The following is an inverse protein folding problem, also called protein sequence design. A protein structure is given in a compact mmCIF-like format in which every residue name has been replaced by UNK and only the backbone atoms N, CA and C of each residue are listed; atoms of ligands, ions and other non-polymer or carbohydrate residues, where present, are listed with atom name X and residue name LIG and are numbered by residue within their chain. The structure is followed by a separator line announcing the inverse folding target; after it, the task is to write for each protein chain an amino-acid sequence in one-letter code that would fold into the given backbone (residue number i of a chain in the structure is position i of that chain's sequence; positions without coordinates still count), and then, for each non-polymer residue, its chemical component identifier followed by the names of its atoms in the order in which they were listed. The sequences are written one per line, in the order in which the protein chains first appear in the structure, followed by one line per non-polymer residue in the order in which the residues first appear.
data_IF_232827470484
#
_entry.id   IF_232827470484
#
_cell.length_a   1.000
_cell.length_b   1.000
_cell.length_c   1.000
_cell.angle_alpha   90.00
_cell.angle_beta   90.00
_cell.angle_gamma   90.00
#
_symmetry.space_group_name_H-M   'P 1'
#
loop_
_entity.id
_entity.type
_entity.pdbx_description
1 polymer ?
#
# COMPACT_ATOMS: atom_id res chain seq x y z
N UNK A 1 1.69 10.14 -20.78
CA UNK A 1 1.94 11.79 -21.19
C UNK A 1 2.49 11.60 -22.96
N UNK A 2 1.25 12.40 -23.87
CA UNK A 2 1.60 12.65 -25.07
C UNK A 2 2.50 13.02 -25.51
N UNK A 3 3.41 12.43 -25.84
CA UNK A 3 4.72 12.60 -27.05
C UNK A 3 5.74 13.36 -26.87
N UNK A 4 6.21 14.31 -25.37
CA UNK A 4 6.96 15.48 -25.36
C UNK A 4 7.90 15.16 -23.58
N UNK A 5 9.11 14.11 -23.26
CA UNK A 5 9.93 14.04 -22.35
C UNK A 5 10.42 15.68 -22.13
N UNK A 6 9.69 16.39 -21.48
CA UNK A 6 10.19 17.62 -21.12
C UNK A 6 9.91 17.93 -19.47
N UNK A 7 9.33 17.26 -18.99
CA UNK A 7 8.95 17.09 -17.56
C UNK A 7 9.52 15.77 -17.32
N UNK A 8 10.78 15.58 -15.81
CA UNK A 8 10.95 14.04 -15.32
C UNK A 8 9.63 13.79 -13.98
N UNK A 9 8.39 14.64 -13.79
CA UNK A 9 8.00 13.92 -12.66
C UNK A 9 6.02 14.80 -13.42
N UNK A 10 5.08 14.01 -12.68
CA UNK A 10 3.97 14.80 -12.72
C UNK A 10 3.91 16.09 -11.67
N UNK A 11 3.99 15.91 -11.13
CA UNK A 11 4.47 17.32 -10.05
C UNK A 11 5.23 18.41 -10.62
N UNK A 12 6.25 18.46 -11.04
CA UNK A 12 7.20 19.31 -12.05
C UNK A 12 6.05 20.03 -13.27
N UNK A 13 5.08 19.18 -13.61
CA UNK A 13 4.20 20.05 -15.16
C UNK A 13 3.34 20.15 -13.97
N UNK A 14 2.59 20.18 -13.06
CA UNK A 14 1.53 20.62 -12.32
C UNK A 14 1.87 22.21 -12.16
N UNK A 15 3.40 22.45 -10.86
CA UNK A 15 3.89 23.62 -11.07
C UNK A 15 4.16 24.69 -12.36
N UNK A 16 4.89 23.90 -12.99
CA UNK A 16 5.10 24.80 -14.40
C UNK A 16 3.74 25.22 -15.02
N UNK A 17 2.49 24.36 -15.39
CA UNK A 17 1.03 24.67 -15.36
C UNK A 17 0.52 25.67 -14.63
N UNK A 18 0.59 25.76 -13.06
CA UNK A 18 0.21 26.73 -12.22
C UNK A 18 1.14 27.71 -12.12
N UNK A 19 2.51 28.39 -12.89
CA UNK A 19 2.97 29.41 -12.74
C UNK A 19 2.50 29.73 -14.28
N UNK A 20 2.36 29.09 -15.07
CA UNK A 20 2.05 29.82 -16.53
C UNK A 20 0.23 30.23 -16.39
N UNK A 21 -0.65 29.68 -15.93
CA UNK A 21 -2.00 30.33 -15.24
C UNK A 21 -1.25 31.49 -14.40
N UNK A 22 -0.88 31.21 -13.52
CA UNK A 22 -0.35 32.42 -12.30
C UNK A 22 0.15 33.50 -13.25
N UNK A 23 0.76 33.69 -14.33
CA UNK A 23 1.22 34.45 -14.69
C UNK A 23 0.92 35.59 -15.81
N UNK A 24 -0.32 34.32 -16.78
CA UNK A 24 -0.70 35.37 -17.83
C UNK A 24 -2.23 35.30 -17.27
N UNK A 25 -2.82 34.04 -16.70
CA UNK A 25 -4.00 34.87 -16.19
C UNK A 25 -4.92 35.36 -14.83
N UNK A 26 -4.25 34.92 -13.90
CA UNK A 26 -4.50 35.65 -12.98
C UNK A 26 -3.65 36.80 -12.52
N UNK A 27 -2.33 36.92 -12.88
CA UNK A 27 -1.69 38.48 -12.36
C UNK A 27 -2.79 39.35 -13.25
N UNK A 28 -2.95 39.41 -14.66
CA UNK A 28 -3.72 40.58 -15.14
C UNK A 28 -4.97 40.98 -14.24
N UNK A 29 -5.81 39.88 -14.22
CA UNK A 29 -7.17 39.58 -13.36
C UNK A 29 -6.98 40.12 -11.98
N UNK A 30 -5.95 39.87 -11.45
CA UNK A 30 -6.06 40.35 -9.86
C UNK A 30 -6.54 41.54 -9.41
N UNK A 31 -6.58 42.20 -10.22
CA UNK A 31 -6.68 43.98 -9.88
C UNK A 31 -8.38 44.10 -9.69
N UNK A 32 -9.23 43.18 -10.89
CA UNK A 32 -10.63 43.47 -11.02
C UNK A 32 -10.86 42.43 -9.62
N UNK A 33 -10.30 41.03 -10.16
CA UNK A 33 -10.97 40.50 -8.78
C UNK A 33 -10.68 40.75 -7.17
N UNK A 34 -10.27 41.28 -7.19
CA UNK A 34 -10.24 42.50 -5.96
C UNK A 34 -11.27 42.83 -5.67
N UNK A 35 -11.55 44.24 -6.53
CA UNK A 35 -13.05 44.70 -6.29
C UNK A 35 -14.30 43.60 -6.67
N UNK A 36 -14.29 42.98 -7.87
CA UNK A 36 -15.40 42.21 -7.34
C UNK A 36 -15.25 41.36 -5.94
N UNK A 37 -14.70 40.83 -5.20
CA UNK A 37 -14.37 40.57 -4.13
C UNK A 37 -15.12 41.08 -2.85
N UNK A 38 -15.08 42.24 -3.10
CA UNK A 38 -15.74 43.06 -1.86
C UNK A 38 -17.08 42.95 -1.62
N UNK A 39 -17.86 42.65 -3.13
CA UNK A 39 -19.45 42.65 -2.94
C UNK A 39 -19.78 40.95 -3.58
N UNK A 40 -18.63 40.03 -3.25
CA UNK A 40 -19.08 38.75 -3.33
C UNK A 40 -19.60 38.20 -2.08
N UNK A 41 -20.46 37.34 -1.60
CA UNK A 41 -20.96 36.66 -0.64
C UNK A 41 -19.59 35.85 -0.08
N UNK A 42 -19.86 35.58 1.11
CA UNK A 42 -18.79 34.59 1.55
C UNK A 42 -19.01 32.88 0.92
N UNK A 43 -17.81 32.33 1.30
CA UNK A 43 -17.68 30.71 0.93
C UNK A 43 -18.66 30.19 1.85
N UNK A 44 -19.04 29.15 1.46
CA UNK A 44 -20.34 28.10 2.19
C UNK A 44 -18.76 27.64 3.60
N UNK A 45 -19.83 27.19 4.43
CA UNK A 45 -18.95 26.88 5.89
C UNK A 45 -18.39 25.63 5.25
N UNK A 46 -19.22 24.57 4.62
CA UNK A 46 -18.80 23.77 4.41
C UNK A 46 -17.84 23.27 2.49
N UNK A 47 -16.82 23.05 2.31
CA UNK A 47 -16.04 22.67 1.42
C UNK A 47 -17.29 21.97 0.48
N UNK A 48 -17.27 22.56 -0.69
CA UNK A 48 -18.10 21.64 -1.77
C UNK A 48 -17.40 19.89 -1.98
N UNK A 49 -18.17 19.17 -2.06
CA UNK A 49 -17.27 17.60 -2.29
C UNK A 49 -16.88 17.37 -3.62
N UNK A 50 -15.50 17.38 -3.72
CA UNK A 50 -14.98 17.23 -5.22
C UNK A 50 -15.13 15.47 -5.71
N UNK A 51 -15.95 14.94 -4.87
CA UNK A 51 -15.57 13.52 -4.90
C UNK A 51 -17.41 13.12 -5.29
N UNK A 52 -17.29 12.31 -6.47
CA UNK A 52 -18.15 10.86 -6.41
C UNK A 52 -18.21 9.92 -5.18
N UNK A 53 -19.54 9.62 -4.88
CA UNK A 53 -19.50 8.53 -3.29
C UNK A 53 -20.26 7.37 -4.10
N UNK A 54 -19.92 6.17 -4.16
CA UNK A 54 -20.29 4.72 -4.14
C UNK A 54 -20.71 3.82 -2.96
N UNK A 55 -21.55 3.29 -2.90
CA UNK A 55 -21.90 2.22 -1.62
C UNK A 55 -21.62 0.77 -2.12
N UNK A 56 -21.00 0.50 -2.41
CA UNK A 56 -20.75 -1.40 -3.59
C UNK A 56 -20.74 -1.89 -1.77
N UNK A 57 -20.80 -3.15 -2.20
CA UNK A 57 -20.79 -4.58 -1.00
C UNK A 57 -19.18 -5.18 -1.53
N UNK A 58 -18.52 -5.16 -0.47
CA UNK A 58 -17.18 -6.41 -0.84
C UNK A 58 -17.25 -7.48 -0.74
N UNK A 59 -17.33 -8.63 -2.12
CA UNK A 59 -17.72 -9.54 -2.71
C UNK A 59 -16.31 -10.53 -1.72
N UNK A 60 -16.59 -11.95 -2.00
CA UNK A 60 -15.62 -13.03 -1.39
C UNK A 60 -14.46 -13.24 -1.69
N UNK A 61 -14.25 -12.51 -2.63
CA UNK A 61 -12.71 -12.32 -3.39
C UNK A 61 -12.05 -10.92 -2.65
N UNK A 62 -12.26 -10.15 -1.27
CA UNK A 62 -11.69 -9.33 -1.15
C UNK A 62 -11.94 -7.78 -2.17
N UNK A 63 -13.23 -7.67 -3.05
CA UNK A 63 -13.42 -6.96 -4.29
C UNK A 63 -14.46 -5.63 -4.52
N UNK A 64 -14.52 -4.68 -4.80
CA UNK A 64 -15.70 -3.61 -4.93
C UNK A 64 -15.66 -2.98 -6.09
N UNK A 65 -17.13 -2.97 -7.18
CA UNK A 65 -17.12 -2.17 -8.17
C UNK A 65 -17.25 -1.18 -7.96
N UNK A 66 -16.43 0.17 -8.27
CA UNK A 66 -16.74 1.56 -8.53
C UNK A 66 -16.39 1.84 -9.62
N UNK A 67 -17.46 3.08 -10.25
CA UNK A 67 -17.22 3.34 -11.65
C UNK A 67 -16.80 2.60 -12.84
N UNK A 68 -17.47 1.09 -12.49
CA UNK A 68 -17.38 0.27 -13.49
C UNK A 68 -15.26 -0.46 -13.84
N UNK A 69 -14.95 0.19 -12.39
CA UNK A 69 -13.59 -0.47 -12.53
C UNK A 69 -13.91 -1.67 -10.98
N UNK A 70 -12.70 -2.32 -10.83
CA UNK A 70 -12.87 -3.11 -9.88
C UNK A 70 -11.24 -2.83 -8.86
N UNK A 71 -11.95 -2.93 -7.41
CA UNK A 71 -10.08 -2.51 -6.59
C UNK A 71 -10.62 -3.77 -5.08
N UNK A 72 -9.55 -4.44 -5.24
CA UNK A 72 -9.50 -4.90 -4.11
C UNK A 72 -9.62 -4.10 -2.61
N UNK A 73 -9.96 -4.91 -1.52
CA UNK A 73 -10.14 -4.05 -0.06
C UNK A 73 -9.07 -5.09 0.90
N UNK A 74 -9.31 -4.81 2.04
CA UNK A 74 -8.75 -5.64 3.24
C UNK A 74 -10.05 -6.65 3.21
N UNK A 75 -9.26 -7.76 3.01
CA UNK A 75 -10.13 -9.12 3.60
C UNK A 75 -11.46 -8.79 4.64
N UNK A 76 -10.71 -8.13 5.67
CA UNK A 76 -11.97 -8.21 7.01
C UNK A 76 -13.20 -7.22 6.38
N UNK A 77 -13.26 -6.60 5.58
CA UNK A 77 -14.40 -5.82 5.26
C UNK A 77 -15.68 -6.90 4.56
N UNK A 78 -15.41 -8.49 4.09
CA UNK A 78 -15.93 -9.00 3.20
C UNK A 78 -17.30 -9.31 3.25
N UNK A 79 -18.39 -9.11 2.80
CA UNK A 79 -19.77 -9.12 3.14
C UNK A 79 -20.19 -7.87 3.64
N UNK A 80 -19.44 -6.96 4.10
CA UNK A 80 -19.92 -5.32 4.38
C UNK A 80 -19.89 -4.69 3.14
N UNK A 81 -20.87 -3.96 3.29
CA UNK A 81 -20.81 -2.11 2.60
C UNK A 81 -20.32 -1.05 2.81
N UNK A 82 -19.28 -0.61 1.69
CA UNK A 82 -18.52 0.53 2.19
C UNK A 82 -18.34 1.51 1.50
N UNK A 83 -18.20 2.66 1.41
CA UNK A 83 -18.28 4.12 1.46
C UNK A 83 -16.92 4.25 0.48
N UNK A 84 -17.36 4.29 -0.91
CA UNK A 84 -16.23 4.59 -2.07
C UNK A 84 -16.46 6.06 -2.37
N UNK A 85 -15.23 7.04 -1.97
CA UNK A 85 -15.16 8.49 -2.57
C UNK A 85 -14.00 8.32 -4.00
N UNK A 86 -14.94 8.77 -5.13
CA UNK A 86 -13.56 8.60 -6.17
C UNK A 86 -13.41 10.22 -6.50
N UNK A 87 -12.17 10.03 -6.21
CA UNK A 87 -12.29 11.77 -6.60
C UNK A 87 -11.22 12.07 -8.17
N UNK A 88 -10.53 13.15 -8.04
CA UNK A 88 -10.54 13.07 -9.56
C UNK A 88 -9.57 12.29 -9.86
N UNK A 89 -7.94 12.16 -8.95
CA UNK A 89 -7.32 11.05 -9.19
C UNK A 89 -6.84 10.11 -8.46
N UNK A 90 -7.59 9.82 -6.99
CA UNK A 90 -7.86 8.67 -6.30
C UNK A 90 -8.78 8.13 -6.09
N UNK A 91 -8.99 7.04 -5.67
CA UNK A 91 -10.19 6.16 -4.79
C UNK A 91 -10.15 6.33 -3.25
N UNK A 92 -10.61 6.72 -2.38
CA UNK A 92 -10.54 6.55 -1.21
C UNK A 92 -12.04 5.46 -0.88
N UNK A 93 -11.46 4.39 -0.08
CA UNK A 93 -12.40 3.26 0.38
C UNK A 93 -12.58 3.78 2.10
N UNK A 94 -14.05 4.29 2.53
CA UNK A 94 -14.40 3.94 3.65
C UNK A 94 -15.28 3.09 4.71
N UNK A 95 -15.27 2.52 5.74
CA UNK A 95 -16.02 2.05 6.75
C UNK A 95 -15.85 3.06 8.00
N UNK A 96 -17.39 2.62 8.03
CA UNK A 96 -18.10 3.22 9.65
C UNK A 96 -17.52 4.58 9.50
N UNK A 97 -17.26 5.69 8.84
CA UNK A 97 -16.51 6.70 8.32
C UNK A 97 -14.87 6.93 9.23
N UNK A 98 -14.15 5.58 9.14
CA UNK A 98 -12.76 5.84 9.05
C UNK A 98 -12.50 4.90 7.74
N UNK A 99 -11.05 6.17 7.24
CA UNK A 99 -10.56 5.96 6.38
C UNK A 99 -9.77 4.55 6.46
N UNK A 100 -9.76 3.10 4.92
CA UNK A 100 -9.67 1.87 5.34
C UNK A 100 -8.39 2.12 4.08
N UNK A 101 -8.73 2.78 2.96
CA UNK A 101 -7.91 2.86 2.10
C UNK A 101 -8.12 3.54 1.17
N UNK A 102 -6.65 4.30 0.33
CA UNK A 102 -6.53 5.16 -0.85
C UNK A 102 -6.18 4.43 -1.88
N UNK A 103 -5.95 4.95 -2.52
CA UNK A 103 -5.76 4.20 -4.27
C UNK A 103 -5.66 4.95 -5.56
N UNK A 104 -4.88 5.09 -6.59
CA UNK A 104 -4.82 5.74 -7.38
C UNK A 104 -6.43 5.43 -8.53
N UNK A 105 -6.81 6.45 -8.99
CA UNK A 105 -8.05 6.12 -9.95
C UNK A 105 -7.39 5.73 -11.33
N UNK A 106 -8.32 4.55 -11.97
CA UNK A 106 -8.38 3.68 -12.88
C UNK A 106 -8.61 4.41 -13.55
N UNK A 107 -7.84 4.62 -14.74
CA UNK A 107 -8.71 5.29 -16.09
C UNK A 107 -8.14 4.51 -17.33
N UNK A 108 -8.84 4.95 -18.36
CA UNK A 108 -8.35 3.96 -19.83
C UNK A 108 -8.69 2.81 -19.83
N UNK A 109 -7.59 1.51 -20.07
CA UNK A 109 -7.61 0.27 -20.46
C UNK A 109 -7.44 -0.68 -19.10
N UNK A 110 -7.26 0.07 -17.95
CA UNK A 110 -6.72 -0.47 -16.17
C UNK A 110 -8.44 -0.27 -16.32
N UNK A 111 -8.69 -2.27 -16.14
CA UNK A 111 -10.26 -2.36 -15.56
C UNK A 111 -9.76 -2.63 -14.33
N UNK A 112 -8.53 -3.13 -13.76
CA UNK A 112 -8.77 -3.51 -12.40
C UNK A 112 -7.05 -3.55 -11.79
N UNK A 113 -7.57 -3.42 -10.18
CA UNK A 113 -6.33 -2.98 -9.34
C UNK A 113 -6.73 -4.32 -8.16
N UNK A 114 -5.72 -5.25 -8.05
CA UNK A 114 -5.55 -5.68 -7.00
C UNK A 114 -4.44 -5.76 -6.44
N UNK A 115 -4.18 -5.74 -4.88
CA UNK A 115 -3.16 -5.80 -4.09
C UNK A 115 -3.47 -7.45 -3.70
N UNK A 116 -2.47 -7.77 -3.64
CA UNK A 116 -2.28 -9.67 -3.49
C UNK A 116 -2.03 -9.72 -1.74
N UNK A 117 -2.11 -8.59 -1.14
CA UNK A 117 -2.29 -8.87 0.49
C UNK A 117 -3.67 -8.80 1.06
N UNK A 118 -4.56 -8.13 0.35
CA UNK A 118 -5.88 -8.39 0.49
C UNK A 118 -6.54 -9.93 0.36
N UNK A 119 -5.85 -11.04 -0.60
CA UNK A 119 -6.39 -11.81 -0.79
C UNK A 119 -5.62 -13.39 -0.69
N UNK A 120 -4.39 -13.21 -0.17
CA UNK A 120 -3.17 -13.97 0.00
C UNK A 120 -3.33 -14.93 0.99
N UNK A 121 -4.08 -14.19 2.48
CA UNK A 121 -4.81 -15.36 3.66
C UNK A 121 -5.27 -16.42 3.08
N UNK A 122 -6.41 -16.03 2.05
CA UNK A 122 -7.05 -17.20 1.70
C UNK A 122 -6.66 -18.05 0.63
N UNK A 123 -6.14 -17.62 -0.17
CA UNK A 123 -5.48 -18.22 -1.00
C UNK A 123 -4.65 -19.35 -0.89
N UNK A 124 -3.51 -19.11 0.30
CA UNK A 124 -2.66 -20.35 1.07
C UNK A 124 -3.52 -21.33 1.31
N UNK A 125 -4.49 -20.67 2.02
CA UNK A 125 -5.34 -21.98 2.70
C UNK A 125 -6.01 -23.00 1.48
N UNK A 126 -6.24 -22.30 -0.08
CA UNK A 126 -6.64 -23.43 -1.09
C UNK A 126 -5.85 -23.05 -2.25
N UNK A 127 -4.78 -23.31 -2.31
CA UNK A 127 -3.51 -23.09 -3.17
C UNK A 127 -4.24 -23.63 -4.68
N UNK A 128 -5.24 -24.33 -4.80
CA UNK A 128 -5.49 -24.53 -6.47
C UNK A 128 -6.34 -23.46 -7.00
N UNK A 129 -6.79 -22.50 -6.20
CA UNK A 129 -7.52 -21.77 -6.70
C UNK A 129 -6.50 -20.59 -7.72
N UNK A 130 -4.91 -20.58 -7.41
CA UNK A 130 -4.18 -19.68 -7.53
C UNK A 130 -3.97 -19.76 -9.73
N UNK A 131 -3.56 -20.84 -9.92
CA UNK A 131 -4.05 -21.07 -11.57
C UNK A 131 -4.92 -21.05 -11.93
N UNK A 132 -6.11 -20.82 -11.66
CA UNK A 132 -7.25 -20.61 -12.57
C UNK A 132 -7.85 -18.90 -12.30
N UNK A 133 -7.24 -18.29 -11.42
CA UNK A 133 -7.42 -16.86 -10.67
C UNK A 133 -7.20 -15.64 -11.51
N UNK A 134 -9.00 -15.06 -11.59
CA UNK A 134 -8.85 -13.95 -12.74
C UNK A 134 -7.83 -13.03 -12.90
N UNK A 135 -7.15 -12.57 -11.95
CA UNK A 135 -6.11 -11.92 -11.57
C UNK A 135 -5.15 -12.05 -10.82
N UNK A 136 -4.67 -13.59 -11.86
CA UNK A 136 -3.05 -14.24 -11.21
C UNK A 136 -2.24 -13.11 -11.75
N UNK A 137 -2.33 -12.31 -12.39
CA UNK A 137 -1.40 -11.62 -13.02
C UNK A 137 -0.80 -10.73 -12.22
N UNK A 138 -1.38 -9.84 -11.22
CA UNK A 138 -1.44 -8.69 -10.12
C UNK A 138 -1.04 -9.44 -9.14
N UNK A 139 -0.85 -10.68 -8.97
CA UNK A 139 -0.15 -11.38 -7.55
C UNK A 139 1.13 -11.57 -7.83
N UNK A 140 1.94 -10.90 -8.97
CA UNK A 140 3.35 -10.92 -9.13
C UNK A 140 3.64 -9.40 -8.90
N UNK A 141 4.12 -9.17 -7.42
CA UNK A 141 4.37 -7.79 -7.56
C UNK A 141 5.46 -6.75 -7.94
N UNK A 142 6.22 -7.77 -8.14
CA UNK A 142 7.59 -7.19 -9.60
C UNK A 142 8.36 -8.36 -9.84
N UNK A 143 8.93 -8.03 -10.74
CA UNK A 143 9.77 -8.94 -11.82
C UNK A 143 10.62 -10.13 -10.92
N UNK A 144 11.21 -10.01 -10.35
CA UNK A 144 11.49 -10.91 -9.33
C UNK A 144 10.50 -11.90 -8.66
N UNK A 145 9.39 -11.78 -8.41
CA UNK A 145 8.36 -12.68 -8.36
C UNK A 145 7.80 -13.30 -9.22
N UNK A 146 8.01 -12.37 -10.67
CA UNK A 146 7.54 -13.26 -11.57
C UNK A 146 8.16 -14.59 -11.77
N UNK A 147 9.45 -14.17 -11.98
CA UNK A 147 10.70 -15.40 -12.33
C UNK A 147 10.91 -15.99 -11.40
N UNK A 148 10.68 -15.77 -9.77
CA UNK A 148 10.84 -17.29 -9.08
C UNK A 148 9.66 -18.32 -9.46
N UNK A 149 8.20 -18.11 -9.33
CA UNK A 149 7.36 -18.69 -9.95
C UNK A 149 7.49 -19.02 -11.31
N UNK A 150 8.44 -18.81 -12.03
CA UNK A 150 8.65 -19.35 -13.44
C UNK A 150 9.79 -20.59 -12.74
N UNK A 151 10.75 -20.39 -11.98
CA UNK A 151 11.82 -20.82 -11.82
C UNK A 151 11.05 -22.21 -10.49
N UNK A 152 9.92 -21.74 -9.97
CA UNK A 152 9.43 -22.94 -9.00
C UNK A 152 8.87 -24.13 -9.90
N UNK A 153 7.87 -23.79 -11.28
CA UNK A 153 7.38 -24.05 -11.90
C UNK A 153 8.55 -25.26 -12.09
N UNK A 154 9.69 -24.86 -13.11
CA UNK A 154 10.27 -26.01 -13.68
C UNK A 154 10.95 -26.87 -12.51
N UNK A 155 10.83 -26.71 -11.40
CA UNK A 155 11.44 -27.69 -10.19
C UNK A 155 10.65 -28.26 -9.70
N UNK A 156 9.69 -27.38 -9.07
CA UNK A 156 8.89 -28.27 -8.02
C UNK A 156 7.32 -28.55 -9.18
N UNK A 157 6.97 -28.06 -10.15
CA UNK A 157 5.73 -29.12 -11.01
C UNK A 157 4.73 -28.31 -10.55
N UNK A 158 3.31 -29.41 -10.19
CA UNK A 158 2.13 -29.09 -9.30
C UNK A 158 2.40 -28.56 -7.99
N UNK A 159 3.61 -28.23 -7.17
CA UNK A 159 3.72 -28.06 -5.73
C UNK A 159 4.00 -26.15 -6.03
N UNK A 160 4.89 -25.73 -7.16
CA UNK A 160 4.77 -24.34 -7.65
C UNK A 160 4.03 -23.39 -6.63
N UNK A 161 2.22 -23.86 -7.21
CA UNK A 161 1.60 -22.99 -6.61
C UNK A 161 1.62 -22.51 -5.12
N UNK A 162 1.79 -23.62 -4.53
CA UNK A 162 1.93 -24.14 -2.87
C UNK A 162 3.20 -23.14 -2.43
N UNK A 163 4.38 -23.36 -2.92
CA UNK A 163 5.81 -23.25 -2.58
C UNK A 163 5.93 -21.40 -2.90
N UNK A 164 5.07 -20.61 -4.01
CA UNK A 164 5.11 -19.72 -4.64
C UNK A 164 3.90 -18.62 -3.51
N UNK A 165 2.85 -19.28 -2.90
CA UNK A 165 1.59 -18.59 -2.31
C UNK A 165 2.16 -18.43 -0.86
N UNK A 166 3.04 -19.21 -0.79
CA UNK A 166 4.25 -19.50 0.88
C UNK A 166 5.15 -17.85 0.63
N UNK A 167 5.70 -17.83 -0.08
CA UNK A 167 6.64 -16.89 -0.44
C UNK A 167 5.72 -15.24 -0.29
N UNK A 168 4.29 -15.12 -1.34
CA UNK A 168 3.97 -14.31 -1.03
C UNK A 168 3.52 -13.98 -0.38
N UNK A 169 2.95 -14.81 0.36
CA UNK A 169 2.23 -14.74 2.11
C UNK A 169 3.34 -13.91 3.44
N UNK A 170 4.97 -14.46 3.07
CA UNK A 170 6.05 -14.09 3.31
C UNK A 170 6.14 -12.28 3.25
N UNK A 171 5.90 -12.37 1.83
CA UNK A 171 6.13 -10.78 1.57
C UNK A 171 5.57 -9.86 2.11
N UNK A 172 3.94 -10.54 2.38
CA UNK A 172 2.84 -9.69 3.02
C UNK A 172 3.32 -9.44 4.67
N UNK A 173 3.82 -10.59 4.57
CA UNK A 173 4.39 -10.11 6.27
C UNK A 173 5.39 -9.56 6.90
N UNK A 174 6.84 -10.53 6.07
CA UNK A 174 8.20 -9.83 6.63
C UNK A 174 8.68 -8.82 5.46
N UNK A 175 7.44 -8.27 4.97
CA UNK A 175 7.82 -7.03 4.01
C UNK A 175 8.32 -7.78 2.29
N UNK A 176 7.67 -7.12 1.38
CA UNK A 176 7.62 -7.17 0.25
C UNK A 176 9.37 -7.01 -1.01
N UNK A 177 9.85 -5.87 -0.33
CA UNK A 177 11.47 -5.26 -0.98
C UNK A 177 12.24 -6.52 -0.39
N UNK A 178 12.13 -6.94 1.26
CA UNK A 178 13.40 -7.83 1.43
C UNK A 178 12.98 -9.05 1.09
N UNK A 179 11.83 -10.16 0.82
CA UNK A 179 11.55 -10.81 -0.04
C UNK A 179 12.04 -10.78 -1.64
N UNK A 180 11.53 -9.65 -1.92
CA UNK A 180 12.34 -8.73 -3.70
C UNK A 180 13.52 -9.57 -3.64
N UNK A 181 14.54 -8.68 -2.41
CA UNK A 181 16.03 -8.95 -2.29
C UNK A 181 16.57 -10.33 -2.79
N UNK A 182 16.10 -11.01 -1.88
CA UNK A 182 16.49 -12.29 -1.13
C UNK A 182 15.74 -13.15 -2.57
N UNK A 183 14.82 -12.79 -3.38
CA UNK A 183 14.44 -13.41 -4.88
C UNK A 183 15.42 -13.46 -5.58
N UNK A 184 15.91 -12.45 -5.83
CA UNK A 184 17.24 -12.02 -6.61
C UNK A 184 17.98 -12.99 -6.65
N UNK A 185 18.88 -13.06 -5.18
CA UNK A 185 19.61 -13.64 -4.94
C UNK A 185 19.55 -15.43 -5.37
N UNK A 186 18.45 -15.97 -4.45
CA UNK A 186 18.44 -17.17 -4.98
C UNK A 186 18.41 -17.88 -5.93
N UNK A 187 17.14 -16.84 -7.15
CA UNK A 187 17.26 -16.99 -8.40
C UNK A 187 18.51 -17.53 -8.87
N UNK A 188 19.90 -16.80 -8.79
CA UNK A 188 20.92 -17.41 -9.31
C UNK A 188 21.78 -18.63 -8.63
N UNK A 189 21.19 -19.19 -7.93
CA UNK A 189 21.51 -20.27 -7.50
C UNK A 189 21.21 -21.92 -8.45
N UNK A 190 22.35 -22.66 -8.17
CA UNK A 190 22.30 -23.69 -8.91
C UNK A 190 21.51 -25.01 -7.63
N UNK A 191 19.85 -25.50 -8.57
CA UNK A 191 19.98 -26.75 -7.72
C UNK A 191 18.27 -26.44 -7.48
N UNK A 192 17.86 -24.91 -7.94
CA UNK A 192 16.48 -24.70 -7.40
C UNK A 192 16.55 -24.45 -6.34
N UNK A 193 15.46 -23.69 -5.72
CA UNK A 193 14.96 -22.70 -4.09
C UNK A 193 13.46 -23.42 -4.25
N UNK A 194 12.94 -23.74 -2.50
CA UNK A 194 11.98 -23.70 -1.79
C UNK A 194 11.53 -22.55 -0.74
N UNK A 195 9.98 -22.42 -0.44
CA UNK A 195 9.88 -21.35 0.23
C UNK A 195 10.79 -21.54 1.94
N UNK A 196 11.58 -22.97 2.18
CA UNK A 196 12.15 -22.30 3.34
C UNK A 196 13.91 -22.13 3.22
N UNK A 197 13.96 -22.02 2.25
CA UNK A 197 15.74 -21.15 1.50
C UNK A 197 15.57 -19.82 1.79
N UNK A 198 13.84 -19.33 1.10
CA UNK A 198 13.69 -17.91 1.15
C UNK A 198 13.37 -17.37 2.59
N UNK A 199 12.65 -18.16 3.24
CA UNK A 199 12.23 -18.01 4.64
C UNK A 199 13.51 -17.59 5.96
N UNK A 200 14.47 -18.45 5.59
CA UNK A 200 15.80 -18.51 6.23
C UNK A 200 16.37 -17.07 5.68
N UNK A 201 16.20 -17.13 4.66
CA UNK A 201 17.91 -15.42 4.42
C UNK A 201 16.57 -14.45 5.04
N UNK A 202 15.29 -14.38 5.04
CA UNK A 202 14.41 -13.48 5.08
C UNK A 202 14.23 -12.78 6.54
N UNK A 203 14.36 -13.57 7.27
CA UNK A 203 14.53 -14.12 9.03
C UNK A 203 15.38 -13.07 9.33
N UNK A 204 14.89 -11.93 10.67
CA UNK A 204 15.36 -10.66 10.67
C UNK A 204 16.93 -11.40 11.66
N UNK A 205 18.07 -10.52 11.67
CA UNK A 205 19.11 -11.42 12.29
C UNK A 205 18.11 -11.41 13.57
N UNK A 206 19.01 -12.39 14.38
CA UNK A 206 18.75 -13.25 15.40
C UNK A 206 19.28 -11.99 16.59
N UNK A 207 18.31 -10.97 17.03
CA UNK A 207 18.66 -9.95 17.75
C UNK A 207 19.08 -10.44 19.33
N UNK A 208 20.89 -10.66 19.52
CA UNK A 208 21.51 -10.96 20.72
C UNK A 208 20.94 -9.80 21.93
N UNK A 209 20.25 -10.25 22.59
CA UNK A 209 19.57 -9.52 24.06
C UNK A 209 20.92 -9.38 24.99
N UNK A 210 21.24 -8.27 24.92
CA UNK A 210 22.50 -8.03 25.83
C UNK A 210 21.88 -8.17 27.33
N UNK A 211 22.45 -9.28 27.68
CA UNK A 211 22.37 -10.03 29.12
C UNK A 211 22.84 -8.66 29.91
N UNK A 212 21.71 -7.96 29.98
CA UNK A 212 22.15 -6.44 31.33
C UNK A 212 21.84 -7.02 32.64
N UNK A 213 23.45 -6.79 33.36
CA UNK A 213 23.72 -7.07 34.99
C UNK A 213 23.06 -5.93 35.44
N UNK A 214 21.67 -5.66 36.10
CA UNK A 214 21.58 -5.10 36.68
C UNK A 214 21.89 -5.32 38.59
N UNK A 215 23.03 -4.73 38.54
CA UNK A 215 23.59 -4.67 40.07
C UNK A 215 22.18 -4.07 41.39
N UNK A 216 22.19 -5.31 42.04
CA UNK A 216 21.09 -5.10 43.30
C UNK A 216 21.34 -3.55 43.48
N UNK A 217 20.32 -2.90 43.42
CA UNK A 217 19.83 -1.20 43.67
C UNK A 217 20.16 -1.33 45.42
N UNK A 218 21.40 -0.33 45.39
CA UNK A 218 21.66 -0.07 46.90
C UNK A 218 20.74 1.17 47.43
N UNK A 219 19.91 0.18 48.63
CA UNK A 219 18.93 0.87 49.06
C UNK A 219 19.29 2.14 49.98
N UNK A 220 20.42 2.38 50.37
CA UNK A 220 20.88 2.90 51.26
C UNK A 220 21.04 4.82 50.56
N UNK A 221 20.75 4.44 49.64
CA UNK A 221 20.29 5.89 48.88
C UNK A 221 19.17 6.92 49.26
N UNK A 222 18.09 5.50 49.40
CA UNK A 222 17.34 6.26 50.41
C UNK A 222 16.94 6.68 51.91
N UNK A 223 17.92 6.23 52.63
CA UNK A 223 18.46 6.06 54.21
C UNK A 223 18.67 7.87 54.43
N UNK A 224 19.87 8.08 53.01
CA UNK A 224 19.81 9.25 53.38
C UNK A 224 19.26 10.43 52.75
N UNK A 225 17.75 10.27 51.61
CA UNK A 225 16.96 11.22 51.83
C UNK A 225 15.81 10.76 52.87
N UNK A 226 16.18 10.30 53.80
CA UNK A 226 15.29 10.43 55.19
C UNK A 226 16.01 11.54 55.74
N UNK A 227 17.31 11.79 56.15
CA UNK A 227 18.43 12.69 57.14
C UNK A 227 18.03 14.35 56.33
N UNK A 228 17.31 14.96 55.32
CA UNK A 228 17.11 15.89 54.71
C UNK A 228 15.82 16.41 55.35
N UNK A 229 14.92 15.43 56.16
CA UNK A 229 14.00 15.86 56.29
C UNK A 229 13.47 16.45 58.38
N UNK A 230 14.60 16.75 58.46
CA UNK A 230 14.82 17.09 59.96
C UNK A 230 16.08 17.82 59.68
N UNK A 231 15.34 19.79 59.38
CA UNK A 231 16.24 20.46 59.79
C UNK A 231 14.92 22.12 59.63
#
# INVERSE_FOLDING_TARGET
MRGHAAFDDLAGYEAFVQEVVAYWRNRPAAARLAEERAVLHALPSAAIPSYTTYYPVVRRWSTIRVAHRTYSVPAQLMGHTVEARVHPNRVEVRYRDHLVQTMPRLRGEDEHRIDYRHVIGWLVRKPGAFARYRYREDLYPSVPFRRAYDALVRTHGERADVEYLRILHLAATAGEARVGEVLVAVLDQVGGFDYVTVQAQVAPPRLTVPVIHMAAPDLTVYDALRAGAAA
#
